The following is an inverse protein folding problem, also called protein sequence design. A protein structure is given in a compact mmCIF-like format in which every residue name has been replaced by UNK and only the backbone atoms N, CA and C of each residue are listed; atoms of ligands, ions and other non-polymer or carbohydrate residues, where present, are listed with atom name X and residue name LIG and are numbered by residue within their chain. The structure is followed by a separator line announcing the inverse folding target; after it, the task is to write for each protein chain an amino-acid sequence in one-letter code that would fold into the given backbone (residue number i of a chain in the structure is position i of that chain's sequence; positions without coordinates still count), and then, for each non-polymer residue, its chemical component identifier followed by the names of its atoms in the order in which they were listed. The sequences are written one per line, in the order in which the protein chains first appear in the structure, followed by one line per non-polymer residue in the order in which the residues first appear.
data_IF_302955827633
#
_entry.id   IF_302955827633
#
_cell.length_a   1.000
_cell.length_b   1.000
_cell.length_c   1.000
_cell.angle_alpha   90.00
_cell.angle_beta   90.00
_cell.angle_gamma   90.00
#
_symmetry.space_group_name_H-M   'P 1'
#
loop_
_entity.id
_entity.type
_entity.pdbx_description
1 polymer ?
#
# COMPACT_ATOMS: atom_id res chain seq x y z
N UNK A 1 -7.22 9.92 -0.71
CA UNK A 1 -7.99 9.81 -1.34
C UNK A 1 -7.28 9.69 -3.12
N UNK A 2 -8.28 9.19 -4.18
CA UNK A 2 -7.98 8.87 -5.48
C UNK A 2 -8.85 9.30 -6.46
N UNK A 3 -9.01 10.31 -7.29
CA UNK A 3 -10.19 10.17 -8.24
C UNK A 3 -9.51 9.31 -9.52
N UNK A 4 -10.65 8.37 -9.45
CA UNK A 4 -11.01 7.47 -10.37
C UNK A 4 -11.80 7.85 -12.01
N UNK A 5 -12.19 9.05 -11.89
CA UNK A 5 -13.47 9.44 -12.66
C UNK A 5 -12.47 9.02 -14.27
N UNK A 6 -11.38 9.96 -14.59
CA UNK A 6 -10.76 9.12 -16.20
C UNK A 6 -10.80 7.51 -16.20
N UNK A 7 -10.76 7.09 -15.50
CA UNK A 7 -10.54 5.33 -15.44
C UNK A 7 -11.84 4.69 -16.33
N UNK A 8 -12.55 4.99 -15.59
CA UNK A 8 -14.14 5.00 -16.33
C UNK A 8 -14.52 5.65 -17.31
N UNK A 9 -14.23 6.85 -17.24
CA UNK A 9 -15.02 7.79 -18.31
C UNK A 9 -13.95 8.77 -18.85
N UNK A 10 -13.05 8.20 -19.80
CA UNK A 10 -11.55 8.62 -20.12
C UNK A 10 -12.15 10.28 -20.98
N UNK A 11 -13.18 10.23 -21.88
CA UNK A 11 -13.32 11.27 -22.53
C UNK A 11 -14.88 11.59 -22.32
N UNK A 12 -15.36 11.95 -20.67
CA UNK A 12 -16.31 12.56 -20.77
C UNK A 12 -15.37 13.70 -19.26
N UNK A 13 -15.92 14.61 -19.58
CA UNK A 13 -15.36 15.99 -19.15
C UNK A 13 -16.79 16.08 -17.66
N UNK A 14 -17.80 16.26 -18.21
CA UNK A 14 -19.26 16.33 -17.40
C UNK A 14 -20.45 14.99 -17.23
N UNK A 15 -19.78 14.02 -16.53
CA UNK A 15 -20.13 13.25 -16.02
C UNK A 15 -20.18 12.46 -14.21
N UNK A 16 -20.34 11.34 -13.86
CA UNK A 16 -20.19 11.45 -12.66
C UNK A 16 -18.95 10.80 -12.17
N UNK A 17 -18.28 11.98 -10.99
CA UNK A 17 -17.02 11.61 -10.09
C UNK A 17 -17.26 9.67 -9.96
N UNK A 18 -15.91 9.30 -9.88
CA UNK A 18 -15.35 8.15 -9.44
C UNK A 18 -14.34 8.30 -8.16
N UNK A 19 -14.19 8.11 -6.81
CA UNK A 19 -13.23 8.20 -6.32
C UNK A 19 -13.09 7.22 -5.25
N UNK A 20 -12.17 6.70 -5.01
CA UNK A 20 -11.32 6.21 -3.88
C UNK A 20 -11.08 6.72 -2.57
N UNK A 21 -11.33 6.04 -1.12
CA UNK A 21 -10.86 6.76 -0.24
C UNK A 21 -10.33 5.35 0.60
N UNK A 22 -9.61 5.97 1.31
CA UNK A 22 -8.61 4.62 2.34
C UNK A 22 -8.98 5.54 3.81
N UNK A 23 -9.23 4.59 4.88
CA UNK A 23 -9.40 5.00 6.25
C UNK A 23 -7.82 4.32 6.99
N UNK A 24 -7.96 4.99 8.09
CA UNK A 24 -6.93 4.78 8.99
C UNK A 24 -6.55 3.45 8.92
N UNK A 25 -5.13 3.14 9.25
CA UNK A 25 -5.12 1.88 10.34
C UNK A 25 -5.78 1.27 11.01
N UNK A 26 -6.01 2.62 12.19
CA UNK A 26 -6.27 2.71 13.33
C UNK A 26 -8.11 2.16 13.26
N UNK A 27 -8.54 2.30 12.10
CA UNK A 27 -10.36 2.67 12.00
C UNK A 27 -10.29 0.97 11.52
N UNK A 28 -9.39 0.37 10.60
CA UNK A 28 -9.58 -0.46 9.60
C UNK A 28 -9.34 -1.52 10.73
N UNK A 29 -8.98 -1.62 11.76
CA UNK A 29 -8.27 -2.44 12.78
C UNK A 29 -9.69 -2.78 13.91
N UNK A 30 -10.31 -1.76 14.11
CA UNK A 30 -11.34 -2.18 14.55
C UNK A 30 -12.60 -2.48 13.58
N UNK A 31 -12.49 -2.26 12.74
CA UNK A 31 -14.11 -2.62 11.54
C UNK A 31 -13.61 -3.89 11.19
N UNK A 32 -12.38 -4.72 11.20
CA UNK A 32 -12.12 -5.55 10.42
C UNK A 32 -13.49 -6.96 10.89
N UNK A 33 -13.75 -7.72 9.52
CA UNK A 33 -14.30 -8.97 9.18
C UNK A 33 -13.72 -9.76 8.45
N UNK A 34 -13.95 -10.84 7.94
CA UNK A 34 -13.50 -11.90 7.15
C UNK A 34 -13.53 -11.42 5.47
N UNK A 35 -12.29 -10.59 4.59
CA UNK A 35 -12.39 -10.05 3.64
C UNK A 35 -13.40 -10.62 2.53
N UNK A 36 -13.43 -11.84 2.27
CA UNK A 36 -14.36 -12.48 1.21
C UNK A 36 -16.41 -12.70 1.41
N UNK A 37 -16.64 -12.03 2.94
CA UNK A 37 -17.66 -12.17 3.64
C UNK A 37 -18.09 -10.88 4.23
N UNK A 38 -18.19 -9.52 3.99
CA UNK A 38 -18.21 -8.48 4.56
C UNK A 38 -19.80 -8.13 4.38
N UNK A 39 -20.47 -8.43 6.15
CA UNK A 39 -21.89 -8.44 6.15
C UNK A 39 -22.50 -6.67 5.77
N UNK A 40 -23.49 -6.58 5.24
CA UNK A 40 -23.74 -5.83 4.78
C UNK A 40 -24.70 -4.81 5.99
N UNK A 41 -24.71 -4.92 6.93
CA UNK A 41 -25.02 -4.29 8.26
C UNK A 41 -23.24 -3.17 8.63
N UNK A 42 -22.40 -4.06 8.28
CA UNK A 42 -20.97 -3.76 8.47
C UNK A 42 -20.40 -2.82 7.07
N UNK A 43 -20.78 -3.24 5.95
CA UNK A 43 -20.45 -2.42 5.14
C UNK A 43 -21.03 -0.70 4.51
N UNK A 44 -22.25 -0.77 5.21
CA UNK A 44 -23.30 0.02 5.34
C UNK A 44 -23.10 1.07 6.28
N UNK A 45 -22.25 0.18 7.91
CA UNK A 45 -21.62 1.63 8.54
C UNK A 45 -20.31 2.13 8.28
N UNK A 46 -19.33 1.45 7.60
CA UNK A 46 -18.27 2.01 7.20
C UNK A 46 -18.74 3.09 6.25
N UNK A 47 -19.48 2.58 5.13
CA UNK A 47 -20.07 3.57 4.29
C UNK A 47 -19.98 4.91 4.43
N UNK A 48 -20.84 5.05 5.58
CA UNK A 48 -21.57 6.08 6.83
C UNK A 48 -20.29 6.94 6.99
N UNK A 49 -20.04 6.07 8.22
CA UNK A 49 -18.49 6.76 8.78
C UNK A 49 -17.43 7.07 7.75
N UNK A 50 -17.06 6.75 6.93
CA UNK A 50 -16.28 6.95 5.24
C UNK A 50 -16.74 8.48 5.40
N UNK A 51 -17.68 8.63 5.03
CA UNK A 51 -18.14 9.47 4.13
C UNK A 51 -18.36 10.96 5.00
N UNK A 52 -18.74 10.99 5.94
CA UNK A 52 -18.47 11.56 7.44
C UNK A 52 -17.27 11.96 7.94
N UNK A 53 -16.21 10.98 7.65
CA UNK A 53 -14.81 11.28 7.96
C UNK A 53 -14.28 12.28 6.68
N UNK A 54 -14.88 12.03 5.32
CA UNK A 54 -14.71 12.96 4.31
C UNK A 54 -14.92 15.01 4.47
N UNK A 55 -16.42 14.87 5.33
CA UNK A 55 -16.69 15.83 5.59
C UNK A 55 -15.70 16.32 6.82
N UNK A 56 -15.84 15.85 7.56
CA UNK A 56 -14.69 16.50 8.73
C UNK A 56 -13.09 16.89 8.06
N UNK A 57 -12.52 16.14 7.06
CA UNK A 57 -11.71 16.50 6.62
C UNK A 57 -11.39 17.22 5.64
N UNK A 58 -12.67 17.91 4.82
CA UNK A 58 -12.75 18.92 3.97
C UNK A 58 -13.72 20.31 5.26
N UNK A 59 -13.91 20.24 6.32
CA UNK A 59 -14.63 21.42 7.17
C UNK A 59 -15.95 21.35 6.26
N UNK A 60 -16.72 20.27 6.15
CA UNK A 60 -18.11 20.26 5.19
C UNK A 60 -18.86 20.40 6.57
N UNK A 61 -20.15 20.62 6.35
CA UNK A 61 -21.23 20.65 7.52
C UNK A 61 -21.73 19.12 7.34
N UNK A 62 -22.21 17.99 8.42
CA UNK A 62 -22.40 17.02 8.47
C UNK A 62 -23.84 16.63 7.65
N UNK A 63 -23.72 15.58 6.64
CA UNK A 63 -24.37 15.60 5.58
C UNK A 63 -24.65 16.16 4.60
N UNK A 64 -23.54 17.17 4.41
CA UNK A 64 -23.57 18.16 2.77
C UNK A 64 -22.87 17.48 1.26
N UNK A 65 -22.36 16.37 1.92
CA UNK A 65 -21.50 16.00 0.57
C UNK A 65 -23.15 15.38 -0.25
N UNK A 66 -22.97 15.22 -1.71
CA UNK A 66 -24.34 14.63 -2.44
C UNK A 66 -23.89 13.24 -2.27
N UNK A 67 -24.97 12.41 -1.86
CA UNK A 67 -25.03 10.90 -1.59
C UNK A 67 -24.23 10.27 -2.71
N UNK A 68 -23.78 9.24 -2.88
CA UNK A 68 -23.15 8.62 -4.21
C UNK A 68 -24.46 7.89 -4.78
N UNK A 69 -24.52 7.68 -5.70
CA UNK A 69 -25.68 6.82 -6.43
C UNK A 69 -24.73 5.44 -6.19
N UNK A 70 -23.66 5.37 -6.38
CA UNK A 70 -22.95 3.44 -6.31
C UNK A 70 -21.86 3.57 -5.35
N UNK A 71 -21.87 2.81 -4.11
CA UNK A 71 -20.77 2.66 -3.35
C UNK A 71 -20.09 1.30 -3.40
N UNK A 72 -19.18 1.00 -3.38
CA UNK A 72 -18.97 -0.30 -2.85
C UNK A 72 -17.43 -0.01 -1.46
N UNK A 73 -16.93 -0.86 -0.42
CA UNK A 73 -16.63 -1.03 0.32
C UNK A 73 -15.68 -2.26 0.48
N UNK A 74 -14.80 -2.59 0.61
CA UNK A 74 -13.30 -3.59 0.65
C UNK A 74 -12.60 -3.36 1.68
N UNK A 75 -12.35 -4.26 2.38
CA UNK A 75 -11.77 -4.50 3.86
C UNK A 75 -10.78 -5.55 3.84
N UNK A 76 -9.50 -4.71 3.99
CA UNK A 76 -8.29 -5.95 3.63
C UNK A 76 -7.49 -5.68 4.87
N UNK A 77 -7.35 -7.79 5.36
CA UNK A 77 -7.04 -7.64 6.48
C UNK A 77 -5.63 -7.09 6.80
N UNK A 78 -4.35 -7.28 5.64
CA UNK A 78 -2.99 -7.49 5.85
C UNK A 78 -3.08 -6.51 4.23
N UNK A 79 -3.72 -5.17 3.99
CA UNK A 79 -3.57 -4.20 2.98
C UNK A 79 -1.81 -3.89 3.27
N UNK A 80 -0.96 -3.54 4.15
CA UNK A 80 0.08 -3.24 3.79
C UNK A 80 0.93 -3.88 5.13
N UNK A 81 2.51 -3.96 4.74
CA UNK A 81 2.96 -4.92 5.56
C UNK A 81 3.30 -3.78 7.13
N UNK A 82 3.43 -4.14 7.95
CA UNK A 82 4.02 -3.44 9.27
C UNK A 82 5.67 -3.76 10.04
N UNK A 83 6.12 -4.80 9.20
CA UNK A 83 7.29 -5.34 9.55
C UNK A 83 7.75 -5.62 7.96
N UNK A 84 9.32 -5.95 8.36
CA UNK A 84 9.92 -6.41 6.76
C UNK A 84 11.57 -7.12 7.40
N UNK A 85 11.85 -7.82 6.37
CA UNK A 85 12.60 -9.11 6.32
C UNK A 85 13.77 -8.15 5.99
N UNK A 86 13.49 -6.98 5.07
CA UNK A 86 14.24 -6.21 4.37
C UNK A 86 15.46 -7.18 3.61
N UNK A 87 15.43 -7.73 2.47
CA UNK A 87 15.57 -8.72 1.99
C UNK A 87 15.15 -8.34 0.64
N UNK A 88 15.85 -8.79 -0.60
CA UNK A 88 15.07 -8.57 -2.24
C UNK A 88 14.36 -10.06 -2.52
N UNK A 89 14.88 -10.76 -1.99
CA UNK A 89 13.86 -12.28 -2.03
C UNK A 89 14.42 -13.08 -0.76
N UNK A 90 13.10 -14.22 -0.39
CA UNK A 90 13.36 -15.14 0.31
C UNK A 90 13.61 -16.99 -0.85
N UNK A 91 14.81 -17.44 -0.35
CA UNK A 91 14.49 -18.90 -1.00
C UNK A 91 15.56 -19.71 -0.83
N UNK A 92 14.64 -21.02 -0.65
CA UNK A 92 15.31 -22.22 0.10
C UNK A 92 15.28 -23.27 -1.36
N UNK A 93 16.67 -23.04 -1.50
CA UNK A 93 17.02 -24.29 -2.60
C UNK A 93 17.09 -25.96 -2.36
N UNK A 94 16.81 -26.26 -1.31
CA UNK A 94 16.66 -27.74 -0.72
C UNK A 94 15.05 -27.77 -0.98
N UNK A 95 14.12 -26.56 -0.37
CA UNK A 95 12.69 -26.97 -0.75
C UNK A 95 12.04 -26.64 -1.97
N UNK A 96 13.37 -25.73 -3.20
CA UNK A 96 12.60 -25.28 -4.20
C UNK A 96 11.58 -24.28 -3.99
N UNK A 97 11.32 -23.69 -3.09
CA UNK A 97 10.69 -22.80 -2.77
C UNK A 97 11.30 -21.17 -3.19
N UNK A 98 10.68 -20.15 -2.87
CA UNK A 98 10.63 -19.02 -3.03
C UNK A 98 9.66 -18.18 -2.63
N UNK A 99 9.91 -17.04 -1.94
CA UNK A 99 9.22 -15.92 -1.68
C UNK A 99 9.42 -14.62 -2.02
N UNK A 100 8.44 -13.81 -2.85
CA UNK A 100 8.54 -12.46 -3.13
C UNK A 100 7.22 -11.31 -2.87
N UNK A 101 7.80 -10.51 -2.70
CA UNK A 101 6.29 -9.59 -2.84
C UNK A 101 6.52 -7.91 -1.84
N UNK A 102 5.91 -7.38 -2.04
CA UNK A 102 5.87 -5.66 -1.32
C UNK A 102 6.57 -6.33 0.29
N UNK A 103 5.66 -6.60 0.95
CA UNK A 103 6.38 -6.78 2.11
C UNK A 103 7.89 -7.48 2.73
N UNK A 104 9.07 -7.86 1.50
CA UNK A 104 10.01 -8.08 1.45
C UNK A 104 11.06 -6.59 1.57
N UNK A 105 10.66 -6.02 0.79
CA UNK A 105 11.45 -4.50 0.54
C UNK A 105 10.39 -3.72 1.51
N UNK A 106 9.85 -3.24 1.32
CA UNK A 106 8.47 -2.04 1.88
C UNK A 106 6.81 -2.55 1.11
N UNK A 107 6.39 -1.02 1.97
CA UNK A 107 4.72 -1.07 1.24
C UNK A 107 4.81 -0.55 0.07
N UNK A 108 5.11 -0.63 -1.49
CA UNK A 108 4.71 -0.13 -2.01
C UNK A 108 4.55 -1.20 -3.47
N UNK A 109 3.98 -0.73 -4.87
CA UNK A 109 4.08 -1.65 -6.18
C UNK A 109 6.06 -1.89 -6.82
N UNK A 110 6.54 -1.07 -5.92
CA UNK A 110 7.73 -1.38 -6.63
C UNK A 110 8.75 -2.19 -5.59
N UNK A 111 8.34 -2.04 -4.58
CA UNK A 111 9.57 -2.92 -3.79
C UNK A 111 8.58 -4.76 -4.44
N UNK A 112 7.21 -4.71 -4.82
CA UNK A 112 6.80 -6.11 -4.97
C UNK A 112 7.37 -5.87 -6.09
N UNK A 113 7.82 -5.21 -7.59
CA UNK A 113 7.95 -5.97 -8.43
C UNK A 113 9.62 -5.55 -8.53
N UNK A 114 10.26 -5.23 -7.41
CA UNK A 114 11.84 -5.81 -7.52
C UNK A 114 11.76 -7.30 -6.97
N UNK A 115 11.27 -7.63 -5.74
CA UNK A 115 11.05 -8.49 -5.27
C UNK A 115 11.13 -9.58 -6.18
N UNK A 116 9.90 -9.33 -6.75
CA UNK A 116 9.78 -10.45 -7.87
C UNK A 116 10.37 -10.86 -8.67
N UNK A 117 11.12 -9.91 -9.62
CA UNK A 117 12.53 -10.19 -10.58
C UNK A 117 13.87 -10.32 -8.98
N UNK A 118 14.05 -9.81 -8.49
CA UNK A 118 14.84 -10.44 -7.45
C UNK A 118 15.12 -12.19 -7.87
N UNK A 119 13.67 -12.70 -7.16
CA UNK A 119 13.70 -14.00 -6.88
C UNK A 119 13.77 -14.74 -8.36
N UNK A 120 13.17 -13.99 -9.38
CA UNK A 120 13.07 -14.93 -10.75
C UNK A 120 14.66 -14.95 -10.98
N UNK A 121 15.70 -13.82 -10.74
CA UNK A 121 17.21 -13.98 -10.92
C UNK A 121 17.41 -15.05 -10.34
N UNK A 122 17.20 -15.38 -9.05
CA UNK A 122 17.54 -16.57 -7.81
C UNK A 122 17.52 -17.85 -8.62
N UNK A 123 16.12 -18.41 -8.80
CA UNK A 123 15.78 -18.86 -9.31
C UNK A 123 16.76 -19.55 -10.90
N UNK A 124 16.65 -18.73 -11.61
CA UNK A 124 17.14 -18.67 -13.17
C UNK A 124 18.75 -19.17 -12.91
N UNK A 125 19.60 -18.29 -12.11
CA UNK A 125 20.88 -19.34 -11.69
C UNK A 125 21.55 -20.39 -10.89
N UNK A 126 20.20 -20.45 -10.04
CA UNK A 126 19.98 -22.01 -9.02
C UNK A 126 19.75 -22.92 -9.93
N UNK A 127 19.07 -22.60 -11.39
CA UNK A 127 18.58 -23.75 -11.99
C UNK A 127 19.70 -23.97 -13.33
N UNK A 128 20.56 -22.86 -13.77
CA UNK A 128 21.75 -22.84 -14.74
C UNK A 128 22.59 -23.31 -13.81
N UNK A 129 23.04 -23.93 -12.53
CA UNK A 129 23.96 -24.16 -12.06
C UNK A 129 23.66 -25.60 -11.92
N UNK A 130 22.76 -26.26 -13.14
CA UNK A 130 22.06 -27.63 -12.44
C UNK A 130 21.81 -28.24 -11.24
N UNK A 131 21.63 -27.21 -10.03
CA UNK A 131 20.89 -27.23 -8.97
C UNK A 131 22.23 -27.54 -7.73
N UNK A 132 23.78 -27.46 -8.69
CA UNK A 132 24.75 -27.85 -7.90
C UNK A 132 25.04 -26.56 -6.35
N UNK A 133 25.91 -27.45 -5.65
CA UNK A 133 25.72 -26.23 -4.23
C UNK A 133 24.55 -25.29 -3.72
N UNK A 134 23.65 -25.85 -3.23
CA UNK A 134 22.40 -25.60 -3.00
C UNK A 134 22.55 -24.32 -1.45
N UNK A 135 23.77 -24.47 -1.14
CA UNK A 135 23.90 -23.84 0.18
C UNK A 135 24.50 -22.27 -0.12
N UNK A 136 24.92 -22.46 -1.11
CA UNK A 136 25.11 -20.62 -2.24
C UNK A 136 24.07 -20.04 -2.48
N UNK A 137 22.82 -20.56 -3.22
CA UNK A 137 21.92 -20.32 -3.39
C UNK A 137 20.77 -19.61 -2.12
N UNK A 138 21.43 -20.31 -1.14
CA UNK A 138 19.84 -19.55 0.37
C UNK A 138 20.15 -18.19 0.64
N UNK A 139 18.41 -17.85 0.11
CA UNK A 139 18.66 -16.13 0.31
C UNK A 139 17.98 -15.91 1.78
N UNK A 140 18.05 -14.89 2.69
CA UNK A 140 16.69 -14.77 3.47
C UNK A 140 16.40 -15.39 4.19
N UNK A 141 16.47 -17.30 4.16
CA UNK A 141 15.90 -18.24 5.41
C UNK A 141 16.13 -17.76 6.73
N UNK A 142 16.96 -16.24 7.43
CA UNK A 142 17.28 -16.81 8.48
C UNK A 142 16.75 -14.75 8.94
N UNK A 143 16.19 -14.57 8.08
CA UNK A 143 16.05 -12.78 8.68
C UNK A 143 15.30 -12.87 9.34
N UNK A 144 15.40 -12.11 10.45
CA UNK A 144 14.51 -11.52 11.46
C UNK A 144 13.85 -10.02 10.58
N UNK A 145 12.25 -10.18 11.36
CA UNK A 145 11.29 -9.27 10.61
C UNK A 145 11.33 -7.78 11.43
N UNK A 146 11.61 -6.53 11.30
CA UNK A 146 11.97 -5.34 11.55
C UNK A 146 10.83 -4.64 11.62
N UNK A 147 10.31 -4.18 12.20
CA UNK A 147 8.91 -3.13 11.68
C UNK A 147 9.60 -1.79 11.18
N UNK A 148 8.37 -1.40 10.32
CA UNK A 148 8.85 -0.57 9.16
C UNK A 148 8.13 1.06 9.90
N UNK A 149 8.18 1.87 8.98
CA UNK A 149 7.37 3.53 9.45
C UNK A 149 6.07 2.75 8.33
N UNK A 150 5.13 3.32 8.96
CA UNK A 150 3.75 3.44 8.58
C UNK A 150 3.78 4.71 7.14
N UNK A 151 3.58 3.91 5.99
CA UNK A 151 3.45 4.72 5.22
C UNK A 151 2.08 4.73 4.24
N UNK A 152 1.69 6.22 3.92
CA UNK A 152 0.15 6.37 3.05
C UNK A 152 0.30 5.10 2.11
N UNK A 153 -0.81 4.29 1.77
CA UNK A 153 -1.59 3.15 0.73
C UNK A 153 -1.55 4.22 -0.45
N UNK A 154 -0.23 3.54 -1.69
CA UNK A 154 0.01 4.23 -2.46
C UNK A 154 0.84 5.46 -2.83
N UNK A 155 2.08 5.51 -1.67
CA UNK A 155 3.15 6.28 -1.55
C UNK A 155 4.78 5.69 -2.42
N UNK A 156 4.94 6.01 -2.90
CA UNK A 156 6.09 5.51 -3.98
C UNK A 156 7.10 5.97 -3.33
N UNK A 157 8.35 5.11 -3.15
CA UNK A 157 9.54 5.59 -2.73
C UNK A 157 10.04 6.25 -3.07
N UNK A 158 11.15 7.37 -2.36
CA UNK A 158 11.92 8.79 -3.17
C UNK A 158 11.17 9.92 -3.10
N UNK A 159 10.00 9.88 -2.64
CA UNK A 159 8.97 10.71 -2.68
C UNK A 159 9.36 12.19 -1.41
N UNK A 160 10.49 11.72 -0.34
CA UNK A 160 11.24 12.56 0.59
C UNK A 160 12.26 13.81 0.09
N UNK A 161 12.49 13.28 -1.09
CA UNK A 161 13.84 14.36 -2.04
C UNK A 161 13.37 15.74 -1.96
N UNK A 162 11.96 15.99 -2.19
CA UNK A 162 11.51 17.16 -2.46
C UNK A 162 11.54 18.28 -0.95
N UNK A 163 11.30 17.97 0.01
CA UNK A 163 11.68 18.71 1.05
C UNK A 163 12.84 19.51 1.95
N UNK A 164 13.90 18.98 1.33
CA UNK A 164 15.22 19.62 1.70
C UNK A 164 15.45 20.84 1.32
N UNK A 165 14.86 21.17 0.52
CA UNK A 165 15.63 22.68 -0.23
C UNK A 165 15.00 23.66 -0.24
N UNK A 166 14.11 23.96 0.84
CA UNK A 166 13.19 25.27 1.19
C UNK A 166 13.21 26.07 2.51
N UNK A 167 14.78 25.47 3.23
CA UNK A 167 15.05 26.33 4.40
C UNK A 167 16.41 26.74 4.64
N UNK A 168 16.50 27.88 3.57
CA UNK A 168 17.86 28.56 3.60
C UNK A 168 17.31 30.18 3.91
N UNK A 169 17.38 30.66 5.09
CA UNK A 169 16.97 32.24 5.96
C UNK A 169 16.15 33.07 5.48
N UNK A 170 15.94 32.97 6.43
CA UNK A 170 15.16 34.83 6.70
C UNK A 170 15.61 35.38 7.81
N UNK A 171 16.82 36.26 7.61
CA UNK A 171 16.90 37.20 8.37
C UNK A 171 15.87 38.48 8.86
N UNK A 172 15.82 38.65 9.74
CA UNK A 172 14.47 39.76 10.11
C UNK A 172 15.27 40.89 10.09
N UNK A 173 14.44 42.23 9.18
CA UNK A 173 14.95 43.43 8.89
C UNK A 173 13.33 44.24 9.68
N UNK A 174 13.72 44.84 10.98
CA UNK A 174 12.98 46.34 11.59
C UNK A 174 12.44 46.91 9.99
N UNK A 175 11.30 47.81 10.21
CA UNK A 175 10.48 48.13 10.63
C UNK A 175 9.34 48.28 10.57
#
# INVERSE_FOLDING_TARGET
MANNTKKLFPSQNHGPHCWTFFSTAAYAKRNKVPQENIPNVKAEKVTKEMLQGIEIALGLPEGSLQKPFYTRVQLWGAALPTNTPDIPCIFDPYGRAGICGDWLLGSSLEAAALSGMALAHQIADYCASGGSNPDEFGMGLHKEFTPIGGHDIGQFPGSELLKKQDSVSSEPAFV
#
